data_IF_970842032003
#
_entry.id   IF_970842032003
#
_cell.length_a   1.000
_cell.length_b   1.000
_cell.length_c   1.000
_cell.angle_alpha   90.00
_cell.angle_beta   90.00
_cell.angle_gamma   90.00
#
_symmetry.space_group_name_H-M   'P 1'
#
loop_
_entity.id
_entity.type
_entity.pdbx_description
1 polymer ?
#
# COMPACT_ATOMS: atom_id res chain seq x y z
N UNK A 1 -9.67 -13.56 12.98
CA UNK A 1 -8.37 -13.38 12.36
C UNK A 1 -7.87 -14.24 12.12
N UNK A 2 -6.73 -14.64 10.99
CA UNK A 2 -5.84 -15.57 10.24
C UNK A 2 -5.55 -16.36 11.59
N UNK A 3 -6.11 -17.81 11.90
CA UNK A 3 -5.21 -18.61 13.13
C UNK A 3 -4.21 -18.88 12.28
N UNK A 4 -3.94 -19.86 11.04
CA UNK A 4 -3.37 -20.67 10.50
C UNK A 4 -3.02 -19.59 8.73
N UNK A 5 -1.98 -20.35 8.28
CA UNK A 5 -1.72 -19.79 6.83
C UNK A 5 -0.32 -20.89 6.59
N UNK A 6 -0.84 -21.73 5.44
CA UNK A 6 -0.32 -22.61 4.31
C UNK A 6 0.15 -22.05 3.34
N UNK A 7 1.32 -21.42 2.64
CA UNK A 7 1.42 -21.42 1.26
C UNK A 7 2.79 -21.46 0.83
N UNK A 8 3.02 -22.21 -0.16
CA UNK A 8 4.29 -22.25 -1.15
C UNK A 8 4.50 -21.07 -2.05
N UNK A 9 5.55 -20.80 -1.59
CA UNK A 9 6.09 -19.11 -2.27
C UNK A 9 7.65 -19.08 -3.26
N UNK A 10 7.60 -19.85 -3.51
CA UNK A 10 9.24 -20.25 -4.15
C UNK A 10 9.11 -20.29 -5.73
N UNK A 11 7.44 -20.05 -6.63
CA UNK A 11 7.50 -19.40 -7.49
C UNK A 11 8.51 -17.89 -7.35
N UNK A 12 8.37 -17.23 -6.18
CA UNK A 12 8.95 -15.53 -6.13
C UNK A 12 10.46 -15.92 -5.96
N UNK A 13 11.24 -16.97 -6.41
CA UNK A 13 12.44 -16.99 -6.24
C UNK A 13 12.74 -16.97 -8.04
N UNK A 14 12.29 -17.15 -8.96
CA UNK A 14 12.36 -16.84 -9.91
C UNK A 14 12.43 -15.23 -10.66
N UNK A 15 11.64 -14.39 -9.59
CA UNK A 15 11.77 -13.30 -9.71
C UNK A 15 13.06 -12.01 -9.27
N UNK A 16 14.12 -13.06 -10.16
CA UNK A 16 15.69 -12.30 -9.70
C UNK A 16 16.10 -11.03 -9.97
N UNK A 17 16.97 -10.46 -9.66
CA UNK A 17 16.99 -9.23 -10.50
C UNK A 17 17.70 -9.43 -11.74
N UNK A 18 18.28 -10.30 -12.14
CA UNK A 18 18.78 -10.90 -13.55
C UNK A 18 17.19 -10.74 -14.36
N UNK A 19 16.08 -11.76 -13.86
CA UNK A 19 14.67 -11.15 -14.50
C UNK A 19 13.96 -10.28 -14.45
N UNK A 20 14.39 -9.33 -13.66
CA UNK A 20 13.95 -7.94 -13.53
C UNK A 20 14.44 -7.02 -14.33
N UNK A 21 15.49 -7.55 -14.69
CA UNK A 21 16.65 -6.78 -16.00
C UNK A 21 15.89 -6.78 -17.16
N UNK A 22 15.53 -7.91 -17.37
CA UNK A 22 14.82 -7.84 -18.81
C UNK A 22 13.53 -7.61 -19.07
N UNK A 23 12.83 -6.98 -17.58
CA UNK A 23 11.61 -6.51 -18.12
C UNK A 23 11.91 -5.08 -17.50
N UNK A 24 12.87 -4.77 -17.35
CA UNK A 24 13.29 -2.96 -17.01
C UNK A 24 12.94 -2.50 -17.99
N UNK A 25 12.89 -2.36 -19.34
CA UNK A 25 12.47 -1.35 -20.41
C UNK A 25 10.73 -1.41 -19.79
N UNK A 26 9.96 -2.58 -19.92
CA UNK A 26 8.61 -2.38 -19.91
C UNK A 26 8.25 -1.89 -18.19
N UNK A 27 8.72 -1.78 -17.24
CA UNK A 27 8.63 -1.26 -15.77
C UNK A 27 8.58 0.24 -16.03
N UNK A 28 9.71 0.81 -16.97
CA UNK A 28 10.36 1.77 -16.76
C UNK A 28 9.17 2.49 -17.85
N UNK A 29 8.44 1.98 -19.00
CA UNK A 29 7.82 2.47 -19.55
C UNK A 29 6.18 2.33 -19.13
N UNK A 30 5.92 1.59 -17.76
CA UNK A 30 4.36 2.01 -17.24
C UNK A 30 4.64 3.27 -16.57
N UNK A 31 3.33 3.71 -16.09
CA UNK A 31 2.54 5.26 -15.91
C UNK A 31 3.27 5.17 -14.04
N UNK A 32 3.22 4.02 -13.86
CA UNK A 32 3.48 3.56 -11.79
C UNK A 32 4.10 1.48 -12.02
N UNK A 33 4.51 1.71 -10.99
CA UNK A 33 5.26 -0.06 -10.90
C UNK A 33 4.28 0.11 -9.10
N UNK A 34 3.84 -1.23 -8.99
CA UNK A 34 3.45 -2.00 -7.66
C UNK A 34 3.77 -2.70 -7.36
N UNK A 35 4.55 -3.04 -6.28
CA UNK A 35 5.42 -3.70 -5.79
C UNK A 35 4.80 -4.04 -4.32
N UNK A 36 5.11 -5.68 -4.02
CA UNK A 36 4.93 -6.03 -2.20
C UNK A 36 6.56 -6.92 -2.23
N UNK A 37 6.32 -6.98 -0.67
CA UNK A 37 7.70 -7.86 -0.09
C UNK A 37 7.52 -9.03 -0.23
N UNK A 38 6.17 -9.66 -0.95
CA UNK A 38 7.00 -11.31 -1.35
C UNK A 38 8.15 -11.32 -2.09
N UNK A 39 8.33 -10.60 -2.96
CA UNK A 39 9.91 -10.37 -4.13
C UNK A 39 10.92 -10.53 -2.83
N UNK A 40 12.29 -11.18 -2.82
CA UNK A 40 13.51 -11.24 -2.37
C UNK A 40 13.60 -9.61 -1.98
N UNK A 41 14.80 -9.43 -0.87
CA UNK A 41 15.08 -8.35 -0.63
C UNK A 41 16.11 -7.91 -1.80
N UNK A 42 17.13 -8.20 -2.26
CA UNK A 42 17.71 -8.26 -3.82
C UNK A 42 16.96 -7.64 -4.80
N UNK A 43 15.83 -8.40 -5.54
CA UNK A 43 15.06 -7.91 -6.41
C UNK A 43 14.10 -6.30 -5.97
N UNK A 44 13.87 -6.57 -4.74
CA UNK A 44 13.39 -4.90 -4.23
C UNK A 44 14.37 -3.70 -4.55
N UNK A 45 15.82 -4.19 -4.14
CA UNK A 45 16.96 -3.45 -4.24
C UNK A 45 16.88 -2.90 -5.65
N UNK A 46 16.75 -3.90 -6.11
CA UNK A 46 17.00 -4.03 -7.91
C UNK A 46 16.02 -2.98 -8.44
N UNK A 47 15.20 -2.88 -8.13
CA UNK A 47 13.70 -2.15 -8.36
C UNK A 47 14.06 -1.01 -8.02
N UNK A 48 14.33 -0.59 -6.93
CA UNK A 48 14.32 0.80 -6.20
C UNK A 48 15.89 1.39 -7.11
N UNK A 49 16.79 0.45 -7.31
CA UNK A 49 17.41 1.42 -8.05
C UNK A 49 17.97 1.55 -9.30
N UNK A 50 16.99 0.83 -10.27
CA UNK A 50 16.74 0.91 -11.84
C UNK A 50 15.46 0.83 -12.04
N UNK A 51 14.40 1.21 -11.54
CA UNK A 51 13.04 1.74 -12.00
C UNK A 51 13.50 2.97 -12.12
N UNK A 52 12.76 3.46 -13.40
CA UNK A 52 12.41 5.34 -13.08
C UNK A 52 10.71 5.82 -13.05
N UNK A 53 9.96 4.46 -13.39
CA UNK A 53 8.79 4.85 -13.05
C UNK A 53 8.22 4.94 -11.35
N UNK A 54 7.35 5.45 -11.40
CA UNK A 54 6.92 6.05 -9.56
C UNK A 54 6.51 4.41 -9.00
N UNK A 55 6.85 4.09 -8.11
CA UNK A 55 7.02 2.97 -6.92
C UNK A 55 5.65 2.81 -6.21
N UNK A 56 4.81 2.25 -5.96
CA UNK A 56 3.86 2.09 -5.05
C UNK A 56 4.11 0.61 -4.35
N UNK A 57 4.06 0.73 -2.77
CA UNK A 57 5.05 -0.53 -2.11
C UNK A 57 3.59 -0.99 -1.31
N UNK A 58 3.54 -2.35 -1.23
CA UNK A 58 2.70 -2.36 0.26
C UNK A 58 3.81 -3.94 0.66
N UNK A 59 3.84 -3.27 1.49
CA UNK A 59 4.53 -4.36 3.20
C UNK A 59 4.44 -5.58 3.37
N UNK A 60 2.69 -6.43 2.95
CA UNK A 60 2.15 -7.45 3.06
C UNK A 60 2.00 -7.91 4.39
N UNK A 61 3.06 -7.34 5.34
CA UNK A 61 3.27 -7.91 6.62
C UNK A 61 4.83 -7.63 7.69
N UNK A 62 4.61 -7.16 8.93
CA UNK A 62 5.81 -6.81 9.17
C UNK A 62 7.10 -7.80 9.50
N UNK A 63 7.12 -9.24 9.47
CA UNK A 63 7.91 -9.58 9.11
C UNK A 63 8.82 -9.48 7.85
N UNK A 64 8.14 -8.99 6.86
CA UNK A 64 8.87 -8.69 5.59
C UNK A 64 8.69 -7.24 5.07
N UNK A 65 8.36 -6.37 6.23
CA UNK A 65 8.15 -5.03 5.47
C UNK A 65 9.33 -4.38 5.61
N UNK A 66 10.90 -5.10 6.21
CA UNK A 66 12.47 -4.85 6.58
C UNK A 66 12.58 -4.54 5.00
N UNK A 67 12.46 -5.15 4.45
CA UNK A 67 13.15 -5.33 2.68
C UNK A 67 13.51 -3.73 2.47
N UNK A 68 11.64 -3.02 2.45
CA UNK A 68 11.88 -2.34 1.91
C UNK A 68 12.89 -0.99 2.30
N UNK A 69 13.02 -1.08 3.51
CA UNK A 69 14.20 0.12 4.11
C UNK A 69 15.32 0.37 3.37
N UNK A 70 16.07 -0.44 2.25
CA UNK A 70 16.61 0.36 1.63
C UNK A 70 16.36 1.04 0.43
N UNK A 71 14.91 0.87 0.47
CA UNK A 71 14.45 1.89 -0.99
C UNK A 71 13.30 2.91 -0.60
N UNK A 72 13.50 2.84 0.14
CA UNK A 72 12.16 4.16 1.16
C UNK A 72 11.98 5.38 0.46
N UNK A 73 13.60 5.71 0.41
CA UNK A 73 13.49 7.06 -0.83
C UNK A 73 13.54 7.15 -2.24
N UNK A 74 12.99 6.14 -2.31
CA UNK A 74 12.64 5.76 -3.34
C UNK A 74 10.99 5.25 -4.13
N UNK A 75 10.28 5.16 -2.83
CA UNK A 75 8.89 4.75 -3.33
C UNK A 75 8.10 6.22 -3.10
N UNK A 76 7.17 6.34 -4.23
CA UNK A 76 6.42 7.40 -4.77
C UNK A 76 4.97 7.11 -2.97
N UNK A 77 4.94 6.14 -2.91
CA UNK A 77 3.76 5.85 -2.19
C UNK A 77 3.63 4.10 -1.66
N UNK A 78 3.44 4.28 -0.04
CA UNK A 78 3.68 3.30 0.66
C UNK A 78 2.66 3.08 1.44
N UNK A 79 1.89 1.91 1.83
CA UNK A 79 0.75 1.60 2.14
C UNK A 79 0.88 0.67 3.25
N UNK A 80 1.57 0.95 4.04
CA UNK A 80 1.35 -0.21 5.72
C UNK A 80 0.17 0.06 6.60
N UNK A 81 0.10 -1.20 7.23
CA UNK A 81 -0.68 -0.71 8.42
C UNK A 81 -0.07 -0.13 9.84
N UNK A 82 -0.70 -0.25 10.71
CA UNK A 82 0.05 0.34 12.02
C UNK A 82 1.07 -0.34 12.52
N UNK A 83 1.16 -1.25 12.44
CA UNK A 83 2.63 -2.47 13.10
C UNK A 83 3.75 -2.38 12.07
N UNK A 84 3.30 -2.36 10.59
CA UNK A 84 4.37 -1.97 9.76
C UNK A 84 4.75 -0.65 9.76
N UNK A 85 4.26 0.28 9.82
CA UNK A 85 4.65 1.95 9.97
C UNK A 85 5.63 1.92 11.30
N UNK A 86 5.36 1.02 12.34
CA UNK A 86 5.92 1.21 13.36
C UNK A 86 7.10 0.63 12.85
N UNK A 87 7.17 -0.35 12.06
CA UNK A 87 8.87 -0.91 12.00
C UNK A 87 9.67 -0.46 10.88
N UNK A 88 8.96 0.29 9.92
CA UNK A 88 9.53 1.32 9.38
C UNK A 88 10.12 2.12 9.65
N UNK A 89 9.14 3.10 10.59
CA UNK A 89 9.20 4.14 10.91
C UNK A 89 10.68 4.28 12.15
N UNK A 90 10.33 3.23 12.65
CA UNK A 90 10.79 3.16 13.92
C UNK A 90 9.97 3.75 15.71
N UNK A 91 9.18 4.32 15.14
CA UNK A 91 8.18 4.95 15.90
C UNK A 91 6.73 4.07 16.68
N UNK A 92 7.05 4.13 17.81
CA UNK A 92 5.98 3.24 18.30
C UNK A 92 4.78 4.18 18.04
N UNK A 93 3.45 3.72 17.69
CA UNK A 93 2.15 4.63 17.56
C UNK A 93 1.29 3.53 18.59
N UNK A 94 1.07 4.32 20.07
CA UNK A 94 0.18 4.72 20.81
C UNK A 94 -0.95 5.66 20.85
N UNK A 95 -0.95 6.40 20.17
CA UNK A 95 -2.00 7.97 20.12
C UNK A 95 -1.73 8.66 18.74
N UNK A 96 -2.54 9.26 18.52
CA UNK A 96 -2.81 9.89 17.19
C UNK A 96 -1.27 11.14 16.63
N UNK A 97 -0.78 11.85 18.18
CA UNK A 97 0.99 12.03 17.86
C UNK A 97 1.99 11.50 17.53
N UNK A 98 1.93 10.53 17.85
CA UNK A 98 2.88 9.37 17.28
C UNK A 98 2.47 8.56 15.85
N UNK A 99 1.31 8.47 15.59
CA UNK A 99 1.31 8.01 14.36
C UNK A 99 1.49 9.20 13.55
N UNK A 100 1.45 10.47 14.09
CA UNK A 100 2.11 11.81 12.84
C UNK A 100 3.09 11.62 12.65
N UNK A 101 3.95 11.12 13.92
CA UNK A 101 5.64 11.58 13.57
C UNK A 101 5.80 9.99 13.05
N UNK A 102 5.33 9.08 13.41
CA UNK A 102 5.71 7.67 12.15
C UNK A 102 5.59 8.21 11.03
N UNK A 103 4.45 9.10 10.36
CA UNK A 103 4.03 9.33 8.66
C UNK A 103 5.16 10.54 8.76
N UNK A 104 5.50 11.58 9.28
CA UNK A 104 6.60 12.30 9.33
C UNK A 104 8.24 12.01 9.18
N UNK A 105 8.38 10.77 9.81
CA UNK A 105 9.65 9.97 9.69
C UNK A 105 9.64 9.15 8.27
N UNK A 106 8.73 8.48 8.08
CA UNK A 106 8.25 8.26 6.45
C UNK A 106 8.80 8.49 5.29
N UNK A 107 8.04 10.04 5.65
CA UNK A 107 7.86 11.06 4.21
C UNK A 107 9.70 11.75 4.49
N UNK A 108 10.56 12.03 5.43
CA UNK A 108 12.07 12.34 5.79
C UNK A 108 12.48 11.73 5.64
N UNK A 109 12.37 10.42 5.03
CA UNK A 109 12.93 9.20 4.10
C UNK A 109 13.25 9.16 2.80
N UNK A 110 12.00 10.08 2.68
CA UNK A 110 12.00 10.38 0.54
C UNK A 110 10.82 10.08 0.21
N UNK A 111 9.73 8.88 0.58
CA UNK A 111 8.51 8.90 0.65
C UNK A 111 7.89 10.24 -0.19
N UNK A 112 6.86 9.96 -0.64
CA UNK A 112 6.16 11.36 -1.51
C UNK A 112 4.71 11.25 -0.86
N UNK A 113 4.33 10.21 -0.83
CA UNK A 113 2.65 9.58 0.23
C UNK A 113 2.68 8.94 0.56
N UNK A 114 2.18 8.58 2.10
CA UNK A 114 2.15 7.24 3.09
C UNK A 114 0.58 6.94 3.28
N UNK A 115 -0.07 6.38 3.15
CA UNK A 115 -1.25 5.72 3.79
C UNK A 115 -1.12 4.35 5.05
N UNK A 116 -1.12 5.00 5.93
CA UNK A 116 -1.16 3.86 7.15
C UNK A 116 -2.81 3.75 7.55
N UNK A 117 -3.01 2.48 7.64
CA UNK A 117 -3.91 1.62 7.79
C UNK A 117 -3.94 1.20 9.35
N UNK A 118 -5.17 1.40 10.01
CA UNK A 118 -5.63 1.42 11.78
C UNK A 118 -6.67 0.61 11.55
N UNK A 119 -6.85 -0.82 10.82
CA UNK A 119 -7.88 -1.63 11.11
C UNK A 119 -9.36 -0.82 10.99
N UNK A 120 -10.00 -0.83 12.00
CA UNK A 120 -11.43 -0.34 12.57
C UNK A 120 -11.38 1.50 12.73
N UNK A 121 -10.15 2.05 12.68
CA UNK A 121 -10.20 3.35 13.30
C UNK A 121 -9.94 4.36 11.80
N UNK A 122 -9.95 3.40 10.37
CA UNK A 122 -9.54 3.97 8.74
C UNK A 122 -8.16 3.93 8.66
N UNK A 123 -7.63 5.23 7.74
CA UNK A 123 -6.54 5.39 7.36
C UNK A 123 -6.10 6.81 7.80
N UNK A 124 -4.87 6.74 8.17
CA UNK A 124 -4.06 8.05 7.83
C UNK A 124 -3.21 7.92 6.44
N UNK A 125 -3.44 8.93 5.97
CA UNK A 125 -2.77 9.66 4.60
C UNK A 125 -1.99 11.11 5.02
N UNK A 126 -0.94 10.95 4.18
CA UNK A 126 0.32 11.50 4.66
C UNK A 126 0.64 11.85 3.22
N UNK A 127 1.16 13.59 3.18
CA UNK A 127 2.25 13.91 1.89
C UNK A 127 2.76 15.09 2.68
N UNK A 128 3.72 15.78 1.82
CA UNK A 128 4.63 16.67 2.06
C UNK A 128 3.75 18.16 2.55
N UNK A 129 2.67 18.21 2.44
CA UNK A 129 1.88 19.34 2.01
C UNK A 129 1.09 19.22 3.66
N UNK A 130 0.11 18.14 3.55
CA UNK A 130 -0.96 17.99 4.46
C UNK A 130 -0.62 16.42 5.26
N UNK A 131 -1.82 16.33 6.01
CA UNK A 131 -1.75 15.03 6.67
C UNK A 131 -3.47 14.53 7.36
N UNK A 132 -4.59 13.73 6.87
CA UNK A 132 -5.50 13.66 6.71
C UNK A 132 -6.19 11.98 7.27
N UNK A 133 -6.71 12.47 8.27
CA UNK A 133 -6.85 10.69 8.90
C UNK A 133 -8.38 11.05 8.66
N UNK A 134 -8.48 9.79 8.11
CA UNK A 134 -10.48 9.56 7.46
C UNK A 134 -10.85 8.25 8.21
N UNK A 135 -11.97 8.15 8.70
CA UNK A 135 -12.70 7.23 9.26
C UNK A 135 -12.83 6.05 8.17
N UNK A 136 -13.15 4.98 8.51
CA UNK A 136 -13.83 3.88 7.51
C UNK A 136 -15.26 4.30 7.27
N UNK A 137 -15.21 4.06 5.85
CA UNK A 137 -16.77 4.15 5.35
C UNK A 137 -17.88 3.43 5.59
N UNK A 138 -19.29 2.98 5.89
CA UNK A 138 -20.37 2.52 6.44
C UNK A 138 -20.03 0.94 5.43
N UNK A 139 -20.33 -0.22 6.39
CA UNK A 139 -19.96 -1.49 5.40
C UNK A 139 -20.51 -2.25 6.49
N UNK A 140 -20.61 -3.93 5.68
CA UNK A 140 -21.07 -4.84 6.47
C UNK A 140 -19.86 -6.02 5.94
N UNK A 141 -18.88 -6.46 7.28
CA UNK A 141 -17.97 -7.02 7.05
C UNK A 141 -18.34 -8.26 6.75
N UNK A 142 -18.17 -8.94 5.72
CA UNK A 142 -17.82 -10.52 5.48
C UNK A 142 -16.67 -10.89 5.65
N UNK A 143 -15.52 -10.85 4.81
CA UNK A 143 -14.20 -10.83 4.86
C UNK A 143 -12.95 -9.95 4.81
N UNK A 144 -12.24 -10.06 5.25
CA UNK A 144 -11.33 -8.76 5.41
C UNK A 144 -9.96 -8.64 4.81
N UNK A 145 -9.65 -9.82 3.41
CA UNK A 145 -8.50 -10.77 2.65
C UNK A 145 -9.10 -10.13 1.63
N UNK A 146 -8.10 -8.88 0.91
CA UNK A 146 -8.03 -8.74 -0.56
C UNK A 146 -8.37 -6.88 -0.40
N UNK A 147 -8.91 -6.84 0.87
CA UNK A 147 -9.12 -5.02 1.41
C UNK A 147 -7.79 -4.09 1.00
N UNK A 148 -6.67 -4.47 1.60
CA UNK A 148 -5.51 -4.47 1.62
C UNK A 148 -5.06 -4.05 -0.11
N UNK A 149 -5.18 -4.99 -0.91
CA UNK A 149 -4.97 -4.92 -2.29
C UNK A 149 -6.27 -3.98 -3.05
N UNK A 150 -7.35 -3.96 -2.43
CA UNK A 150 -8.37 -2.97 -3.19
C UNK A 150 -8.11 -1.50 -2.90
N UNK A 151 -7.52 -1.22 -1.63
CA UNK A 151 -7.20 -0.08 -1.77
C UNK A 151 -5.96 0.40 -2.53
N UNK A 152 -5.05 -0.55 -2.17
CA UNK A 152 -3.77 0.19 -3.24
C UNK A 152 -4.35 -0.07 -4.55
N UNK A 153 -4.73 -0.72 -5.05
CA UNK A 153 -5.60 -0.55 -6.59
C UNK A 153 -6.20 0.73 -6.79
N UNK A 154 -6.83 1.07 -6.04
CA UNK A 154 -7.70 2.85 -5.77
C UNK A 154 -7.35 3.70 -5.86
N UNK A 155 -6.26 3.90 -4.99
CA UNK A 155 -5.16 4.83 -4.90
C UNK A 155 -4.00 4.98 -5.38
N UNK A 156 -4.15 3.86 -6.31
CA UNK A 156 -2.64 3.56 -7.86
C UNK A 156 -3.48 4.41 -8.87
N UNK A 157 -4.82 3.60 -8.57
CA UNK A 157 -5.97 4.48 -10.01
C UNK A 157 -5.95 5.97 -9.70
N UNK A 158 -6.35 6.60 -8.17
CA UNK A 158 -6.06 8.14 -8.05
C UNK A 158 -5.07 8.52 -8.69
N UNK A 159 -4.12 8.04 -8.19
CA UNK A 159 -2.52 8.76 -8.77
C UNK A 159 -2.29 9.29 -10.62
N UNK A 160 -3.09 7.97 -10.96
CA UNK A 160 -3.38 7.90 -12.80
C UNK A 160 -4.24 9.34 -13.16
N UNK A 161 -5.69 9.39 -12.03
CA UNK A 161 -6.35 10.99 -12.59
C UNK A 161 -5.58 12.12 -11.75
N UNK A 162 -4.56 11.68 -11.25
CA UNK A 162 -4.22 13.48 -10.60
C UNK A 162 -5.06 13.56 -9.65
N UNK A 163 -5.77 12.75 -9.16
CA UNK A 163 -6.58 13.47 -7.67
C UNK A 163 -5.44 13.52 -6.36
N UNK A 164 -5.95 14.05 -5.14
CA UNK A 164 -5.53 15.01 -4.33
C UNK A 164 -5.11 13.72 -3.19
N UNK A 165 -4.34 13.87 -2.05
CA UNK A 165 -4.14 12.85 -1.29
C UNK A 165 -5.86 12.58 -0.36
N UNK A 166 -6.53 13.63 -0.25
CA UNK A 166 -7.55 13.50 0.50
C UNK A 166 -8.71 12.40 -0.53
N UNK A 167 -9.06 12.63 -1.45
CA UNK A 167 -9.48 11.80 -3.11
C UNK A 167 -8.96 10.45 -2.98
N UNK A 168 -7.79 10.25 -2.63
CA UNK A 168 -7.13 8.96 -2.78
C UNK A 168 -7.44 7.95 -1.67
N UNK A 169 -7.47 8.75 -0.86
CA UNK A 169 -7.62 7.87 0.72
C UNK A 169 -8.82 7.70 0.78
N UNK A 170 -9.78 8.60 0.44
CA UNK A 170 -11.67 8.07 0.28
C UNK A 170 -12.43 6.75 -0.81
N UNK A 171 -11.42 7.31 -1.94
CA UNK A 171 -11.49 6.03 -2.82
C UNK A 171 -10.72 4.63 -2.57
N UNK A 172 -9.62 4.41 -1.89
CA UNK A 172 -9.23 3.65 -1.16
C UNK A 172 -9.81 3.51 -0.21
N UNK A 173 -10.83 3.75 0.78
CA UNK A 173 -11.07 2.90 2.03
C UNK A 173 -12.54 2.94 1.24
N UNK A 174 -13.38 3.43 0.21
CA UNK A 174 -14.35 2.83 -0.40
C UNK A 174 -14.39 1.65 -1.12
N UNK A 175 -12.53 1.60 -1.91
CA UNK A 175 -12.40 0.11 -2.55
C UNK A 175 -12.49 -0.69 -1.21
N UNK A 176 -12.03 -0.56 -0.56
CA UNK A 176 -12.09 -2.03 0.86
C UNK A 176 -12.78 -2.13 1.24
N UNK A 177 -13.54 -1.24 1.75
CA UNK A 177 -15.34 -1.48 2.48
C UNK A 177 -16.08 -2.46 1.37
N UNK A 178 -15.98 -2.36 -0.51
CA UNK A 178 -16.79 -3.41 -0.90
C UNK A 178 -15.85 -4.26 -0.95
N UNK A 179 -14.62 -4.21 -0.94
CA UNK A 179 -13.90 -5.82 -0.45
C UNK A 179 -14.35 -6.80 0.11
N UNK A 180 -14.60 -5.63 1.38
CA UNK A 180 -14.86 -6.17 2.46
C UNK A 180 -16.43 -6.74 2.95
N UNK A 181 -17.28 -6.73 1.66
CA UNK A 181 -18.60 -7.18 1.67
C UNK A 181 -19.13 -8.24 0.55
N UNK A 182 -17.50 -8.79 0.56
CA UNK A 182 -17.90 -10.28 -0.72
C UNK A 182 -17.01 -11.16 0.60
N UNK A 183 -17.67 -12.29 0.68
CA UNK A 183 -16.77 -13.96 0.88
C UNK A 183 -15.64 -13.79 -0.32
N UNK A 184 -15.56 -13.37 -1.37
CA UNK A 184 -14.68 -13.90 -2.38
C UNK A 184 -13.47 -12.29 -1.97
N UNK A 185 -12.39 -13.07 -2.29
CA UNK A 185 -11.28 -12.34 -2.37
C UNK A 185 -11.30 -10.81 -3.16
N UNK A 186 -11.90 -11.32 -4.69
CA UNK A 186 -12.33 -10.01 -5.61
C UNK A 186 -13.75 -9.80 -5.30
N UNK A 187 -13.93 -8.98 -4.49
CA UNK A 187 -15.71 -8.53 -5.17
C UNK A 187 -16.20 -8.72 -6.44
N UNK A 188 -17.04 -8.95 -6.87
CA UNK A 188 -17.25 -9.09 -8.23
C UNK A 188 -18.32 -7.65 -8.76
N UNK A 189 -19.03 -7.15 -7.71
CA UNK A 189 -19.28 -5.26 -7.51
C UNK A 189 -18.46 -4.27 -7.49
N UNK A 190 -16.90 -4.49 -7.84
CA UNK A 190 -15.88 -3.94 -7.36
C UNK A 190 -15.93 -3.20 -8.87
N UNK A 191 -16.05 -1.81 -8.87
CA UNK A 191 -15.56 -1.09 -10.05
C UNK A 191 -15.69 0.16 -9.73
N UNK A 192 -15.08 1.01 -10.63
CA UNK A 192 -15.10 2.62 -10.70
C UNK A 192 -16.48 3.20 -10.36
N UNK A 193 -17.10 2.89 -10.56
CA UNK A 193 -18.70 3.50 -10.63
C UNK A 193 -18.76 3.21 -9.20
N UNK A 194 -18.75 2.03 -8.75
CA UNK A 194 -19.27 1.61 -7.22
C UNK A 194 -18.40 1.94 -6.39
N UNK A 195 -17.07 2.21 -6.33
CA UNK A 195 -15.97 3.58 -5.54
C UNK A 195 -16.48 4.47 -5.51
N UNK A 196 -17.11 5.22 -6.72
CA UNK A 196 -17.23 6.88 -7.01
C UNK A 196 -18.89 7.02 -6.03
N UNK A 197 -19.65 6.17 -6.02
CA UNK A 197 -21.02 6.32 -5.83
C UNK A 197 -20.60 6.05 -4.18
N UNK A 198 -19.72 5.27 -3.67
CA UNK A 198 -19.54 4.88 -2.32
C UNK A 198 -18.98 6.11 -1.73
N UNK A 199 -17.90 7.14 -2.27
CA UNK A 199 -17.54 8.22 -1.76
C UNK A 199 -18.37 9.55 -1.55
N UNK A 200 -19.92 9.21 -1.97
CA UNK A 200 -20.93 10.70 -1.87
C UNK A 200 -21.38 10.66 -1.01
#
# INVERSE_FOLDING_TARGET
DMALAMNDMAIYEHLTPAFLETKLTTLNAAALVVLDTNLSAESIRYLGEHCTAPLFADPVSAAKAGKLEPILGRLHTLKPNRMEAELLSGVTVTDEASLYRAADTLLAAGLQRVFISLGADGVLAADHERKVHLHNLPGHMVNTTGCGDAFMAAVARAFLDGADLETAAKRGLAASAIAMESADTINPAMSLTAVAERIQ
#
